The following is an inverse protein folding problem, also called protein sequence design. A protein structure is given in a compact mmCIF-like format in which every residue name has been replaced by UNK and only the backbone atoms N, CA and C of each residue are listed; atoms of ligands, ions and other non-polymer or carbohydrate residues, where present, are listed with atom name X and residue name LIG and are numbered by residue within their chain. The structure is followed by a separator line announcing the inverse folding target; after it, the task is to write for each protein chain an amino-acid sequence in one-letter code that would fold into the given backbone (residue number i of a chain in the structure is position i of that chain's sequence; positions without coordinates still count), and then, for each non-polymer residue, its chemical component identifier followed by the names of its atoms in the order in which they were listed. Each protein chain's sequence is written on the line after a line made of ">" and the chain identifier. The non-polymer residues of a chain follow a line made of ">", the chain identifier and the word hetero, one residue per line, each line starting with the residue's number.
data_IF_857863248417
#
_entry.id   IF_857863248417
#
_cell.length_a   1.000
_cell.length_b   1.000
_cell.length_c   1.000
_cell.angle_alpha   90.00
_cell.angle_beta   90.00
_cell.angle_gamma   90.00
#
_symmetry.space_group_name_H-M   'P 1'
#
loop_
_entity.id
_entity.type
_entity.pdbx_description
1 polymer ?
#
# COMPACT_ATOMS: atom_id res chain seq x y z
N UNK A 1 4.41 -8.29 10.65
CA UNK A 1 4.86 -8.95 9.64
C UNK A 1 6.30 -8.38 9.17
N UNK A 2 7.59 -9.07 8.80
CA UNK A 2 8.41 -8.26 8.55
C UNK A 2 7.94 -7.65 7.30
N UNK A 3 9.07 -6.21 7.13
CA UNK A 3 8.95 -5.92 5.51
C UNK A 3 9.53 -6.50 4.28
N UNK A 4 10.51 -7.53 4.17
CA UNK A 4 10.45 -8.36 2.98
C UNK A 4 9.61 -9.23 3.09
N UNK A 5 8.73 -9.25 4.14
CA UNK A 5 7.06 -10.35 3.43
C UNK A 5 6.53 -9.59 3.06
N UNK A 6 6.03 -8.58 3.26
CA UNK A 6 4.98 -7.46 2.62
C UNK A 6 5.81 -6.95 1.44
N UNK A 7 6.56 -6.87 1.02
CA UNK A 7 7.12 -6.81 -0.43
C UNK A 7 6.82 -7.79 -1.33
N UNK A 8 7.27 -9.30 -0.96
CA UNK A 8 7.48 -10.17 -0.99
C UNK A 8 5.86 -10.64 -1.92
N UNK A 9 5.03 -10.97 -1.18
CA UNK A 9 3.68 -10.70 -0.79
C UNK A 9 2.97 -9.80 -1.93
N UNK A 10 3.03 -8.41 -2.14
CA UNK A 10 2.93 -7.43 -2.64
C UNK A 10 3.46 -8.01 -4.38
N UNK A 11 4.27 -8.28 -4.45
CA UNK A 11 5.24 -8.08 -5.67
C UNK A 11 4.80 -9.72 -5.94
N UNK A 12 4.35 -10.35 -5.49
CA UNK A 12 3.87 -11.67 -5.97
C UNK A 12 2.50 -11.75 -6.48
N UNK A 13 1.95 -11.09 -6.13
CA UNK A 13 0.31 -10.92 -6.53
C UNK A 13 -0.20 -9.67 -7.56
N UNK A 14 0.44 -8.65 -7.45
CA UNK A 14 0.54 -6.89 -7.84
C UNK A 14 0.24 -7.53 -9.24
N UNK A 15 1.09 -8.37 -9.95
CA UNK A 15 0.83 -8.22 -11.57
C UNK A 15 -0.56 -9.41 -12.14
N UNK A 16 -1.08 -9.86 -10.98
CA UNK A 16 -2.33 -10.43 -11.22
C UNK A 16 -3.46 -9.37 -10.77
N UNK A 17 -3.37 -8.08 -10.69
CA UNK A 17 -4.33 -7.57 -10.27
C UNK A 17 -4.79 -6.29 -11.84
N UNK A 18 -6.19 -6.07 -11.62
CA UNK A 18 -6.22 -5.14 -12.79
C UNK A 18 -6.14 -3.70 -12.46
N UNK A 19 -5.20 -3.20 -13.33
CA UNK A 19 -4.39 -1.53 -13.21
C UNK A 19 -5.74 -0.47 -12.34
N UNK A 20 -6.37 -0.64 -12.99
CA UNK A 20 -7.72 0.23 -12.14
C UNK A 20 -8.11 -0.26 -11.24
N UNK A 21 -7.62 -0.73 -10.41
CA UNK A 21 -8.09 -1.37 -8.84
C UNK A 21 -6.70 -1.18 -8.08
N UNK A 22 -5.61 -1.34 -8.79
CA UNK A 22 -4.15 -1.61 -8.10
C UNK A 22 -3.93 -1.04 -6.52
N UNK A 23 -4.58 0.43 -6.46
CA UNK A 23 -4.44 1.39 -6.04
C UNK A 23 -5.04 1.09 -4.64
N UNK A 24 -6.59 0.70 -4.87
CA UNK A 24 -7.43 0.52 -3.77
C UNK A 24 -6.93 -0.91 -2.96
N UNK A 25 -6.61 -1.94 -3.85
CA UNK A 25 -6.08 -2.95 -3.26
C UNK A 25 -4.66 -3.45 -2.55
N UNK A 26 -4.02 -1.88 -2.90
CA UNK A 26 -2.60 -1.62 -1.98
C UNK A 26 -3.31 -0.96 -0.82
N UNK A 27 -4.10 -0.46 -0.60
CA UNK A 27 -4.56 0.03 0.43
C UNK A 27 -5.08 -0.78 1.45
N UNK A 28 -6.39 -1.98 0.91
CA UNK A 28 -6.67 -3.11 1.62
C UNK A 28 -5.25 -4.06 2.31
N UNK A 29 -4.58 -4.25 1.40
CA UNK A 29 -3.60 -4.74 1.27
C UNK A 29 -2.52 -4.44 2.76
N UNK A 30 -2.49 -2.88 2.66
CA UNK A 30 -2.23 -2.13 3.70
C UNK A 30 -2.66 -2.59 5.29
N UNK A 31 -3.88 -2.08 5.23
CA UNK A 31 -4.98 -2.53 5.91
C UNK A 31 -4.88 -3.46 6.80
N UNK A 32 -4.95 -5.00 5.78
CA UNK A 32 -4.39 -6.21 6.57
C UNK A 32 -3.22 -6.78 7.42
N UNK A 33 -2.52 -5.97 6.60
CA UNK A 33 -1.26 -6.04 7.16
C UNK A 33 -0.92 -5.30 8.44
N UNK A 34 -1.92 -4.43 8.83
CA UNK A 34 -2.38 -3.68 9.73
C UNK A 34 -2.85 -4.36 10.61
N UNK A 35 -3.76 -4.96 10.55
CA UNK A 35 -4.39 -5.64 11.44
C UNK A 35 -4.33 -6.71 12.11
N UNK A 36 -3.38 -7.71 11.15
CA UNK A 36 -1.91 -8.55 11.33
C UNK A 36 -1.27 -8.76 12.25
N UNK A 37 -0.78 -6.88 12.74
CA UNK A 37 -0.38 -6.51 13.72
C UNK A 37 1.58 -6.34 13.10
N UNK A 38 1.10 -5.64 11.87
CA UNK A 38 2.39 -5.23 10.91
C UNK A 38 2.48 -3.80 12.22
N UNK A 39 4.22 -3.48 12.17
CA UNK A 39 4.65 -2.48 12.73
C UNK A 39 4.52 -1.37 12.13
N UNK A 40 4.46 0.03 12.48
CA UNK A 40 4.72 1.35 11.39
C UNK A 40 5.97 1.34 10.78
N UNK A 41 6.96 0.64 11.43
CA UNK A 41 8.49 0.54 11.46
C UNK A 41 8.73 -0.60 10.35
N UNK A 42 8.09 -1.65 10.08
CA UNK A 42 8.29 -2.12 9.26
C UNK A 42 7.33 -1.85 7.80
N UNK A 43 6.63 -0.99 7.97
CA UNK A 43 5.82 -0.30 6.90
C UNK A 43 7.02 0.55 6.13
N UNK A 44 7.88 1.09 7.13
CA UNK A 44 8.67 2.24 6.82
C UNK A 44 9.61 1.37 5.75
N UNK A 45 10.59 0.48 6.12
CA UNK A 45 11.10 -0.78 5.44
C UNK A 45 11.04 -0.87 4.63
N UNK A 46 9.40 -0.94 4.14
CA UNK A 46 9.12 -1.57 3.24
C UNK A 46 8.79 -0.65 1.68
N UNK A 47 9.01 0.73 2.28
CA UNK A 47 8.68 1.72 1.27
C UNK A 47 10.10 1.43 0.33
N UNK A 48 9.91 2.09 -0.85
CA UNK A 48 11.03 2.26 -1.72
C UNK A 48 11.07 0.61 -2.53
N UNK A 49 9.88 -0.08 -2.57
CA UNK A 49 10.36 -1.16 -3.52
C UNK A 49 9.21 -1.11 -4.24
N UNK A 50 8.02 -0.38 -4.01
CA UNK A 50 6.98 0.40 -5.23
C UNK A 50 6.03 1.04 -5.13
N UNK A 51 6.32 1.93 -6.11
CA UNK A 51 5.80 2.92 -6.06
C UNK A 51 3.83 3.41 -4.96
N UNK A 52 3.40 2.70 -6.25
CA UNK A 52 1.60 2.21 -5.67
C UNK A 52 1.74 1.76 -4.00
N UNK A 53 2.74 0.92 -3.84
CA UNK A 53 3.14 0.28 -1.94
C UNK A 53 3.18 1.41 -1.32
N UNK A 54 4.08 2.09 -1.36
CA UNK A 54 4.26 3.45 -0.88
C UNK A 54 3.38 4.64 -0.54
N UNK A 55 2.54 4.74 -1.84
CA UNK A 55 1.46 5.52 -1.71
C UNK A 55 0.59 5.12 -0.76
N UNK A 56 0.18 4.06 -0.74
CA UNK A 56 -0.53 3.55 0.38
C UNK A 56 -0.55 2.75 2.12
N UNK A 57 1.22 3.17 2.25
CA UNK A 57 1.87 3.00 3.19
C UNK A 57 2.11 4.46 3.72
N UNK A 58 2.08 5.49 3.12
CA UNK A 58 2.26 6.80 3.33
C UNK A 58 0.48 7.10 3.69
N UNK A 59 -0.72 6.79 2.72
CA UNK A 59 -1.62 6.99 3.79
C UNK A 59 -2.04 6.61 4.73
N UNK A 60 -1.71 5.39 5.09
CA UNK A 60 -2.04 4.83 6.61
C UNK A 60 -1.28 5.42 7.46
N UNK A 61 0.14 5.51 6.94
CA UNK A 61 0.78 6.33 8.63
C UNK A 61 0.36 7.96 8.38
N UNK A 62 -0.51 8.29 7.95
CA UNK A 62 -0.63 9.66 8.01
C UNK A 62 1.17 10.23 7.39
N UNK A 63 1.48 9.68 7.02
CA UNK A 63 2.76 10.92 6.35
C UNK A 63 2.28 11.58 5.19
N UNK A 64 2.50 12.68 4.70
CA UNK A 64 2.32 13.89 4.06
C UNK A 64 3.17 13.63 3.12
N UNK A 65 2.92 12.70 1.83
CA UNK A 65 3.88 12.88 0.74
C UNK A 65 2.70 13.11 -0.12
N UNK A 66 2.85 14.59 -0.57
CA UNK A 66 2.49 14.99 -1.62
C UNK A 66 2.47 13.88 -2.60
N UNK A 67 1.53 12.67 -2.68
CA UNK A 67 1.52 11.71 -3.38
C UNK A 67 -0.05 12.22 -4.54
N UNK A 68 0.12 13.27 -5.76
CA UNK A 68 -0.72 13.46 -6.67
C UNK A 68 -2.61 13.06 -6.16
N UNK A 69 -3.47 14.12 -5.33
CA UNK A 69 -4.53 13.70 -5.72
C UNK A 69 -5.68 13.08 -6.79
N UNK A 70 -5.68 12.29 -6.56
CA UNK A 70 -6.46 11.09 -6.62
C UNK A 70 -8.14 11.69 -6.72
N UNK A 71 -8.54 13.12 -6.77
CA UNK A 71 -10.01 13.04 -7.32
C UNK A 71 -10.18 12.29 -8.53
N UNK A 72 -10.74 11.35 -7.87
CA UNK A 72 -11.68 10.05 -8.86
C UNK A 72 -13.42 9.74 -8.01
N UNK A 73 -13.77 10.57 -7.82
CA UNK A 73 -15.57 10.50 -7.98
C UNK A 73 -15.81 8.88 -7.31
N UNK A 74 -16.62 9.70 -5.97
CA UNK A 74 -17.14 8.78 -5.81
C UNK A 74 -18.96 9.43 -6.20
N UNK A 75 -18.75 9.05 -7.44
CA UNK A 75 -20.05 8.86 -7.88
C UNK A 75 -20.55 7.62 -8.17
N UNK A 76 -21.46 7.23 -7.75
CA UNK A 76 -22.80 6.28 -7.88
C UNK A 76 -22.39 4.78 -8.10
#
# INVERSE_FOLDING_TARGET
>A
MESSQIVDIWNTFKDSLDKKHTEIVAEKFVEVCADYGTDDTEFRDAMGSCDILDAAIGYYLDIDDDGEDIEDEWDE
#
